data_IF_867607873510
#
_entry.id   IF_867607873510
#
_cell.length_a   1.000
_cell.length_b   1.000
_cell.length_c   1.000
_cell.angle_alpha   90.00
_cell.angle_beta   90.00
_cell.angle_gamma   90.00
#
_symmetry.space_group_name_H-M   'P 1'
#
loop_
_entity.id
_entity.type
_entity.pdbx_description
1 polymer ?
#
# COMPACT_ATOMS: atom_id res chain seq x y z
N UNK A 1 21.29 -68.82 -13.41
CA UNK A 1 22.21 -70.35 -14.85
C UNK A 1 22.72 -69.17 -15.70
N UNK A 2 23.88 -69.23 -16.48
CA UNK A 2 24.28 -69.84 -17.38
C UNK A 2 24.85 -68.34 -18.43
N UNK A 3 26.00 -67.67 -17.94
CA UNK A 3 27.10 -68.09 -18.47
C UNK A 3 27.30 -67.77 -20.35
N UNK A 4 27.94 -67.23 -20.64
CA UNK A 4 29.88 -67.18 -21.11
C UNK A 4 29.74 -65.82 -22.62
N UNK A 5 30.99 -65.38 -22.35
CA UNK A 5 31.96 -65.18 -22.93
C UNK A 5 32.37 -64.81 -24.03
N UNK A 6 33.49 -63.49 -24.52
CA UNK A 6 33.89 -63.40 -25.31
C UNK A 6 33.66 -62.96 -27.08
N UNK A 7 34.26 -61.85 -27.30
CA UNK A 7 34.93 -61.48 -28.94
C UNK A 7 35.43 -60.10 -28.72
N UNK A 8 36.93 -60.33 -28.64
CA UNK A 8 38.09 -59.18 -28.59
C UNK A 8 37.86 -58.44 -30.39
N UNK A 9 37.77 -57.50 -30.29
CA UNK A 9 38.26 -56.97 -31.64
C UNK A 9 38.57 -55.33 -31.53
N UNK A 10 40.29 -55.26 -31.55
CA UNK A 10 40.37 -53.89 -31.70
C UNK A 10 40.70 -53.47 -33.06
N UNK A 11 40.87 -51.45 -32.99
CA UNK A 11 41.74 -50.96 -33.42
C UNK A 11 40.85 -49.38 -33.93
N UNK A 12 41.82 -48.21 -33.95
CA UNK A 12 41.74 -47.57 -34.16
C UNK A 12 41.52 -46.04 -33.53
N UNK A 13 42.10 -45.42 -32.48
CA UNK A 13 42.81 -44.44 -32.11
C UNK A 13 42.54 -43.66 -33.21
N UNK A 14 41.53 -42.56 -33.39
CA UNK A 14 41.97 -41.05 -34.60
C UNK A 14 41.57 -39.87 -33.40
N UNK A 15 42.98 -39.72 -33.02
CA UNK A 15 42.74 -38.03 -32.02
C UNK A 15 42.54 -36.98 -33.18
N UNK A 16 40.82 -36.69 -33.08
CA UNK A 16 39.93 -35.58 -33.66
C UNK A 16 40.44 -34.08 -32.47
N UNK A 17 41.11 -33.46 -32.44
CA UNK A 17 41.08 -32.00 -31.67
C UNK A 17 40.15 -30.66 -32.23
N UNK A 18 38.97 -31.15 -31.78
CA UNK A 18 37.64 -30.66 -32.26
C UNK A 18 38.20 -29.17 -31.37
N UNK A 19 38.78 -27.89 -32.07
CA UNK A 19 38.75 -26.43 -31.47
C UNK A 19 36.85 -26.03 -31.42
N UNK A 20 36.67 -26.64 -29.85
CA UNK A 20 35.53 -25.19 -29.48
C UNK A 20 35.84 -24.18 -29.56
N UNK A 21 35.17 -23.42 -30.37
CA UNK A 21 35.44 -21.84 -30.13
C UNK A 21 35.06 -21.02 -28.75
N UNK A 22 35.92 -20.00 -28.28
CA UNK A 22 35.22 -19.48 -27.46
C UNK A 22 33.45 -19.25 -26.96
N UNK A 23 33.06 -19.58 -26.38
CA UNK A 23 31.59 -18.71 -26.27
C UNK A 23 31.64 -17.14 -26.52
N UNK A 24 30.77 -16.87 -27.58
CA UNK A 24 30.86 -15.32 -27.51
C UNK A 24 29.70 -14.88 -26.31
N UNK A 25 30.73 -13.69 -25.40
CA UNK A 25 30.30 -13.43 -24.50
C UNK A 25 28.70 -13.12 -24.71
N UNK A 26 27.40 -13.24 -24.20
CA UNK A 26 26.31 -12.50 -24.57
C UNK A 26 26.49 -11.04 -23.92
N UNK A 27 26.24 -10.11 -24.58
CA UNK A 27 26.41 -8.62 -24.11
C UNK A 27 25.45 -8.53 -23.06
N UNK A 28 25.90 -8.26 -22.16
CA UNK A 28 25.37 -7.74 -20.61
C UNK A 28 23.94 -6.62 -21.44
N UNK A 29 22.51 -6.99 -21.15
CA UNK A 29 21.77 -5.85 -21.20
C UNK A 29 21.76 -4.76 -20.25
N UNK A 30 22.26 -3.95 -20.76
CA UNK A 30 22.68 -2.77 -20.05
C UNK A 30 20.83 -2.57 -18.69
N UNK A 31 20.73 -2.39 -17.51
CA UNK A 31 19.45 -2.40 -17.02
C UNK A 31 18.98 -1.13 -17.56
N UNK A 32 17.67 -1.74 -18.28
CA UNK A 32 16.67 -0.41 -18.61
C UNK A 32 16.71 0.58 -17.98
N UNK A 33 16.64 1.58 -17.85
CA UNK A 33 16.45 2.69 -17.33
C UNK A 33 14.55 2.80 -16.40
N UNK A 34 15.17 3.23 -15.16
CA UNK A 34 13.74 2.79 -14.99
C UNK A 34 12.77 3.55 -15.73
N UNK A 35 11.30 3.24 -16.21
CA UNK A 35 10.15 4.21 -16.89
C UNK A 35 9.51 5.39 -15.36
N UNK A 36 10.66 5.68 -14.34
CA UNK A 36 9.83 6.47 -13.50
C UNK A 36 11.26 7.27 -13.10
N UNK A 37 10.56 8.49 -12.34
CA UNK A 37 11.60 9.64 -12.17
C UNK A 37 10.52 9.96 -11.10
N UNK A 38 11.56 10.21 -9.54
CA UNK A 38 11.53 10.31 -8.54
C UNK A 38 10.93 11.81 -8.34
N UNK A 39 9.61 12.28 -7.89
CA UNK A 39 9.41 13.49 -8.03
C UNK A 39 9.04 14.13 -6.59
N UNK A 40 8.51 13.01 -5.50
CA UNK A 40 8.58 13.17 -4.12
C UNK A 40 8.99 12.25 -3.08
N UNK A 41 9.44 12.17 -1.86
CA UNK A 41 9.77 11.01 -0.58
C UNK A 41 10.10 12.00 0.44
N UNK A 42 9.38 11.02 1.18
CA UNK A 42 9.71 11.08 2.58
C UNK A 42 10.34 9.47 3.48
N UNK A 43 11.48 9.89 3.21
CA UNK A 43 12.16 8.53 4.36
C UNK A 43 12.32 8.36 5.69
N UNK A 44 11.52 9.22 6.13
CA UNK A 44 11.64 9.44 7.88
C UNK A 44 12.89 9.59 8.54
N UNK A 45 14.01 9.84 7.88
CA UNK A 45 15.21 10.18 8.74
C UNK A 45 15.45 10.68 9.83
N UNK A 46 14.32 11.76 10.17
CA UNK A 46 14.30 12.68 11.24
C UNK A 46 13.40 12.29 12.31
N UNK A 47 14.17 11.98 13.81
CA UNK A 47 13.07 11.87 14.31
C UNK A 47 12.59 13.03 15.17
N UNK A 48 11.31 12.82 15.47
CA UNK A 48 10.50 13.71 16.53
C UNK A 48 9.04 13.04 15.76
N UNK A 49 8.56 14.61 15.53
CA UNK A 49 7.12 14.17 15.01
C UNK A 49 7.61 14.83 13.33
N UNK A 50 6.09 14.07 12.55
CA UNK A 50 6.38 13.94 10.97
C UNK A 50 6.60 14.92 10.60
N UNK A 51 7.47 15.63 9.70
CA UNK A 51 7.45 17.06 8.78
C UNK A 51 6.29 17.59 8.27
N UNK A 52 6.06 19.06 9.00
CA UNK A 52 4.51 19.83 8.74
C UNK A 52 5.05 20.15 7.33
N UNK A 53 6.01 20.23 6.80
CA UNK A 53 6.00 21.04 5.58
C UNK A 53 5.43 19.73 4.48
N UNK A 54 5.58 18.18 4.76
CA UNK A 54 5.29 17.08 3.88
C UNK A 54 3.62 16.83 4.52
N UNK A 55 3.43 16.89 5.69
CA UNK A 55 2.02 15.95 6.59
C UNK A 55 1.42 17.09 7.19
N UNK A 56 0.46 17.22 7.12
CA UNK A 56 -0.58 17.76 7.91
C UNK A 56 -1.72 16.77 9.03
N UNK A 57 -2.57 16.92 9.80
CA UNK A 57 -3.34 15.93 10.19
C UNK A 57 -5.32 16.66 10.34
N UNK A 58 -5.59 15.11 9.86
CA UNK A 58 -6.94 15.63 10.08
C UNK A 58 -7.22 14.97 11.79
N UNK A 59 -8.05 15.69 12.15
CA UNK A 59 -8.10 15.74 13.69
C UNK A 59 -9.85 15.77 14.12
N UNK A 60 -10.17 14.47 15.53
CA UNK A 60 -11.81 14.57 15.86
C UNK A 60 -11.67 12.98 15.88
N UNK A 61 -13.09 12.97 16.28
CA UNK A 61 -13.19 11.65 16.75
C UNK A 61 -15.08 11.57 16.13
N UNK A 62 -15.50 12.04 14.96
CA UNK A 62 -17.15 11.75 14.93
C UNK A 62 -17.47 10.55 14.15
N UNK A 63 -16.23 9.75 14.05
CA UNK A 63 -16.72 8.08 13.52
C UNK A 63 -16.31 8.61 12.03
N UNK A 64 -15.76 9.26 11.46
CA UNK A 64 -15.27 9.37 9.96
C UNK A 64 -16.26 9.02 9.30
N UNK A 65 -17.54 8.93 9.28
CA UNK A 65 -18.20 8.08 8.47
C UNK A 65 -18.64 6.69 8.47
N UNK A 66 -17.77 6.01 9.19
CA UNK A 66 -17.73 4.67 9.31
C UNK A 66 -17.85 4.13 10.86
N UNK A 67 -18.17 5.21 11.63
CA UNK A 67 -18.42 4.62 13.62
C UNK A 67 -16.85 4.21 14.04
N UNK A 68 -16.28 4.45 13.28
CA UNK A 68 -14.52 4.55 14.12
C UNK A 68 -14.98 4.97 15.43
N UNK A 69 -13.98 4.25 16.40
CA UNK A 69 -14.10 4.44 17.53
C UNK A 69 -12.86 5.79 18.18
N UNK A 70 -11.68 6.02 17.19
CA UNK A 70 -10.80 6.89 18.08
C UNK A 70 -10.80 8.38 17.88
N UNK A 71 -10.47 8.96 18.68
CA UNK A 71 -10.10 11.02 17.92
C UNK A 71 -8.63 10.35 17.52
N UNK A 72 -8.38 11.01 16.21
CA UNK A 72 -7.29 11.30 15.79
C UNK A 72 -6.64 12.87 16.56
N UNK A 73 -5.68 12.54 17.00
CA UNK A 73 -4.73 13.74 17.58
C UNK A 73 -4.17 14.10 16.61
N UNK A 74 -3.37 15.61 16.66
CA UNK A 74 -2.98 16.45 16.08
C UNK A 74 -1.69 16.86 17.40
N UNK A 75 -0.03 16.45 16.21
CA UNK A 75 1.33 16.20 16.88
C UNK A 75 1.13 15.86 17.85
N UNK A 76 0.79 14.99 18.14
CA UNK A 76 1.08 13.95 19.35
C UNK A 76 1.88 13.15 19.42
N UNK A 77 3.36 12.58 19.55
CA UNK A 77 3.60 11.90 19.94
C UNK A 77 3.62 10.59 20.44
N UNK A 78 2.39 10.19 21.19
CA UNK A 78 2.09 9.26 21.28
C UNK A 78 1.19 8.42 20.18
N UNK A 79 0.97 8.88 19.58
CA UNK A 79 0.11 8.65 17.95
C UNK A 79 0.92 8.73 16.66
N UNK A 80 1.46 9.86 16.58
CA UNK A 80 2.07 9.89 15.20
C UNK A 80 3.46 10.34 15.68
N UNK A 81 4.96 9.83 15.07
CA UNK A 81 6.32 10.26 15.20
C UNK A 81 7.02 9.43 14.44
N UNK A 82 8.21 10.16 14.03
CA UNK A 82 9.64 9.44 13.51
C UNK A 82 10.15 9.00 14.61
N UNK A 83 10.68 7.53 14.20
CA UNK A 83 11.64 7.08 15.30
C UNK A 83 12.29 5.95 14.55
N UNK A 84 13.56 5.85 14.80
CA UNK A 84 14.80 4.81 13.86
C UNK A 84 14.41 4.51 12.76
N UNK A 85 14.23 6.17 11.87
CA UNK A 85 14.16 5.73 10.46
C UNK A 85 12.72 5.39 9.70
N UNK A 86 11.70 5.61 11.01
CA UNK A 86 9.80 4.73 10.51
C UNK A 86 9.10 6.07 10.77
N UNK A 87 8.31 5.99 10.11
CA UNK A 87 7.13 6.77 10.66
C UNK A 87 6.43 5.15 11.73
N UNK A 88 5.75 5.99 12.39
CA UNK A 88 5.29 5.39 13.32
C UNK A 88 3.80 6.11 13.75
N UNK A 89 2.55 5.61 13.07
CA UNK A 89 1.44 5.51 13.45
C UNK A 89 0.67 4.75 14.43
N UNK A 90 0.21 5.28 15.67
CA UNK A 90 -0.04 4.31 16.57
C UNK A 90 -1.74 4.97 16.85
N UNK A 91 -2.36 3.46 17.05
CA UNK A 91 -3.72 3.28 17.95
C UNK A 91 -3.65 3.07 19.67
N UNK A 92 -3.74 3.65 20.61
CA UNK A 92 -3.61 3.30 22.13
C UNK A 92 -5.12 3.52 22.50
N UNK A 93 -4.97 2.85 23.52
CA UNK A 93 -6.39 3.04 24.41
C UNK A 93 -5.69 3.90 25.69
N UNK A 94 -6.42 5.02 25.72
CA UNK A 94 -5.93 5.87 26.62
C UNK A 94 -6.57 7.27 26.57
N UNK A 95 -7.87 7.11 26.84
CA UNK A 95 -9.14 8.12 26.65
C UNK A 95 -9.01 9.48 26.61
N UNK A 96 -9.09 10.16 25.12
CA UNK A 96 -8.73 11.63 25.01
C UNK A 96 -10.10 11.95 24.17
N UNK A 97 -10.14 13.51 24.79
CA UNK A 97 -11.62 14.11 24.84
C UNK A 97 -12.80 13.05 24.51
N UNK A 98 -13.30 12.13 25.49
CA UNK A 98 -14.20 11.21 25.83
C UNK A 98 -14.27 9.97 24.72
N UNK A 99 -13.03 9.59 23.78
CA UNK A 99 -12.58 8.65 23.73
C UNK A 99 -11.98 7.86 24.15
N UNK A 100 -12.72 6.57 23.96
CA UNK A 100 -11.58 5.32 24.64
C UNK A 100 -10.17 5.16 23.87
N UNK A 101 -10.21 5.06 22.72
CA UNK A 101 -9.20 5.39 21.80
C UNK A 101 -8.51 6.54 21.27
N UNK A 102 -7.33 6.60 20.42
CA UNK A 102 -6.68 7.39 20.37
C UNK A 102 -5.86 7.14 18.71
N UNK A 103 -5.79 7.69 17.90
CA UNK A 103 -4.54 7.43 16.85
C UNK A 103 -4.01 8.34 16.16
N UNK A 104 -3.88 8.60 14.60
CA UNK A 104 -3.48 9.49 14.02
C UNK A 104 -3.74 9.17 12.37
N UNK A 105 -4.08 10.20 11.73
CA UNK A 105 -4.88 10.16 10.36
C UNK A 105 -3.61 11.78 9.62
N UNK A 106 -2.55 11.23 9.26
CA UNK A 106 -1.89 12.13 8.59
C UNK A 106 -2.21 12.18 6.93
N UNK A 107 -2.02 13.40 6.52
CA UNK A 107 -2.57 14.11 5.12
C UNK A 107 -1.49 14.19 4.34
N UNK A 108 -1.60 14.63 2.99
CA UNK A 108 -0.78 15.48 1.82
C UNK A 108 -1.45 16.41 2.10
N UNK A 109 -2.91 16.36 2.12
CA UNK A 109 -3.12 17.86 1.62
C UNK A 109 -3.05 19.43 2.65
N UNK A 110 -3.07 20.01 1.27
CA UNK A 110 -2.27 21.40 1.17
C UNK A 110 -0.56 21.80 1.37
N UNK A 111 -0.06 20.09 1.13
CA UNK A 111 1.12 19.84 0.88
C UNK A 111 1.61 19.48 -0.22
N UNK A 112 1.14 18.30 -0.37
CA UNK A 112 1.22 17.61 -2.02
C UNK A 112 -0.01 16.73 -2.53
N UNK A 113 -0.03 17.08 -3.77
CA UNK A 113 -1.42 16.56 -4.43
C UNK A 113 -0.68 15.85 -5.66
N UNK A 114 -1.25 14.52 -6.43
CA UNK A 114 -0.44 14.10 -7.58
C UNK A 114 -1.83 13.68 -8.62
N UNK A 115 -1.40 14.12 -9.63
CA UNK A 115 -2.37 13.33 -10.84
C UNK A 115 -1.37 12.38 -11.66
N UNK A 116 -1.92 10.78 -11.34
CA UNK A 116 -1.25 10.04 -11.99
C UNK A 116 0.08 9.78 -11.66
N UNK A 117 0.80 8.35 -12.06
CA UNK A 117 2.48 8.41 -11.93
C UNK A 117 2.00 7.38 -10.38
N UNK A 118 3.47 6.77 -10.14
CA UNK A 118 3.65 5.47 -8.96
C UNK A 118 3.66 6.21 -8.08
N UNK A 119 2.85 5.61 -7.09
CA UNK A 119 2.93 6.05 -5.56
C UNK A 119 3.38 4.71 -4.72
N UNK A 120 4.13 4.30 -4.08
CA UNK A 120 5.03 3.23 -3.06
C UNK A 120 5.37 3.49 -2.01
N UNK A 121 4.27 2.97 -0.94
CA UNK A 121 4.37 2.95 0.55
C UNK A 121 5.18 1.17 0.98
N UNK A 122 6.10 1.61 1.54
CA UNK A 122 6.35 0.22 2.24
C UNK A 122 6.05 0.65 3.90
N UNK A 123 5.21 -0.36 4.70
CA UNK A 123 4.98 -0.72 5.49
C UNK A 123 5.14 -1.74 6.17
N UNK A 124 4.61 -2.53 7.24
CA UNK A 124 4.63 -2.92 8.10
C UNK A 124 3.27 -3.04 8.75
N UNK A 125 2.06 -3.71 8.86
CA UNK A 125 0.82 -3.23 9.60
C UNK A 125 0.84 -4.07 10.71
N UNK A 126 -0.26 -3.52 11.45
CA UNK A 126 -0.71 -3.59 12.97
C UNK A 126 -1.19 -5.12 12.69
N UNK A 127 -1.78 -5.73 13.89
CA UNK A 127 -2.50 -6.53 13.99
C UNK A 127 -3.38 -6.43 15.28
N UNK A 128 -4.35 -7.43 14.90
CA UNK A 128 -5.24 -7.48 16.37
C UNK A 128 -6.87 -6.87 16.23
N UNK A 129 -7.60 -7.58 16.82
CA UNK A 129 -8.90 -7.39 16.51
C UNK A 129 -8.84 -6.23 16.55
N UNK A 130 -10.04 -5.34 15.61
CA UNK A 130 -10.17 -4.28 15.58
C UNK A 130 -9.57 -2.73 15.66
N UNK A 131 -8.23 -3.67 14.90
CA UNK A 131 -7.37 -2.53 14.13
C UNK A 131 -7.91 -2.58 12.33
N UNK A 132 -7.91 -1.15 12.17
CA UNK A 132 -8.04 -0.90 10.35
C UNK A 132 -6.98 -0.27 10.01
N UNK A 133 -6.11 -0.17 9.60
CA UNK A 133 -4.73 0.30 8.77
C UNK A 133 -5.21 0.91 7.36
N UNK A 134 -5.34 1.61 7.00
CA UNK A 134 -5.15 2.40 5.21
C UNK A 134 -3.97 3.23 5.25
N UNK A 135 -3.39 3.08 4.26
CA UNK A 135 -2.82 3.63 2.85
C UNK A 135 -3.49 4.16 1.43
N UNK A 136 -4.11 5.58 1.15
CA UNK A 136 -5.27 5.75 0.88
C UNK A 136 -5.34 7.12 -0.01
N UNK A 137 -6.37 7.56 -1.30
CA UNK A 137 -6.09 8.85 -1.50
C UNK A 137 -7.47 9.20 -1.82
N UNK A 138 -7.73 10.86 -1.84
CA UNK A 138 -8.78 11.51 -1.82
C UNK A 138 -8.50 13.05 -2.66
N UNK A 139 -9.50 13.84 -3.43
CA UNK A 139 -8.84 14.50 -4.20
C UNK A 139 -8.80 15.42 -3.50
N UNK A 140 -8.24 16.51 -4.33
CA UNK A 140 -7.06 17.37 -3.85
C UNK A 140 -8.10 18.56 -3.22
N UNK A 141 -9.13 19.47 -3.44
CA UNK A 141 -10.03 19.91 -3.55
C UNK A 141 -11.20 19.33 -2.22
N UNK A 142 -11.54 17.81 -1.80
CA UNK A 142 -12.47 17.18 -0.99
C UNK A 142 -11.94 17.80 0.42
N UNK A 143 -13.30 18.35 1.35
CA UNK A 143 -13.42 17.88 2.26
C UNK A 143 -14.10 17.29 3.09
N UNK A 144 -14.49 16.84 4.31
CA UNK A 144 -15.14 16.23 5.00
C UNK A 144 -16.36 17.06 5.14
N UNK A 145 -17.61 16.46 4.32
CA UNK A 145 -18.78 17.27 4.38
C UNK A 145 -19.18 16.93 2.62
N UNK A 146 -18.49 16.94 1.79
CA UNK A 146 -18.60 16.78 0.36
C UNK A 146 -19.15 15.43 0.06
N UNK A 147 -19.87 15.40 -1.17
CA UNK A 147 -20.58 14.02 -1.58
C UNK A 147 -19.89 12.83 -1.71
N UNK A 148 -19.57 12.21 -0.62
CA UNK A 148 -19.12 10.99 -0.97
C UNK A 148 -19.17 9.67 -1.50
N UNK A 149 -19.24 8.90 -2.59
CA UNK A 149 -17.57 8.97 -3.26
C UNK A 149 -17.75 9.87 -5.30
N UNK A 150 -18.78 10.80 -5.08
CA UNK A 150 -18.53 11.36 -6.36
C UNK A 150 -17.30 11.77 -6.73
N UNK A 151 -16.49 12.16 -6.08
CA UNK A 151 -15.28 12.84 -6.38
C UNK A 151 -14.03 11.83 -6.90
N UNK A 152 -14.44 10.43 -6.25
CA UNK A 152 -13.55 9.31 -6.20
C UNK A 152 -12.48 9.22 -4.96
N UNK A 153 -12.13 8.00 -4.59
CA UNK A 153 -11.27 7.28 -3.84
C UNK A 153 -10.40 6.24 -3.99
N UNK A 154 -9.00 6.36 -3.41
CA UNK A 154 -8.09 4.98 -4.23
C UNK A 154 -7.50 4.62 -3.00
N UNK A 155 -7.80 3.33 -2.79
CA UNK A 155 -7.52 2.52 -1.46
C UNK A 155 -6.25 1.94 -2.09
N UNK A 156 -5.18 2.03 -1.86
CA UNK A 156 -4.01 1.63 -1.93
C UNK A 156 -3.72 0.40 -1.55
N UNK A 157 -3.81 0.34 0.23
CA UNK A 157 -3.68 -0.56 1.13
C UNK A 157 -4.82 -0.34 1.89
N UNK A 158 -5.84 -1.26 2.38
CA UNK A 158 -6.70 -1.76 3.20
C UNK A 158 -6.64 -2.99 3.92
N UNK A 159 -6.81 -3.16 5.55
CA UNK A 159 -6.43 -4.17 6.33
C UNK A 159 -7.09 -4.21 7.54
N UNK A 160 -7.78 -5.19 8.24
CA UNK A 160 -8.12 -5.44 9.25
C UNK A 160 -8.01 -6.73 10.13
N UNK A 161 -7.57 -6.18 11.57
CA UNK A 161 -6.83 -6.99 12.09
C UNK A 161 -7.61 -8.00 12.80
N UNK A 162 -9.06 -8.09 12.40
CA UNK A 162 -9.52 -10.06 12.33
C UNK A 162 -9.53 -10.73 11.30
N UNK A 163 -8.83 -10.32 10.03
CA UNK A 163 -8.52 -10.93 8.67
C UNK A 163 -7.15 -10.78 8.38
N UNK A 164 -6.28 -11.62 9.41
CA UNK A 164 -5.34 -10.82 9.36
C UNK A 164 -4.16 -11.44 8.24
N UNK A 165 -3.36 -10.66 7.44
CA UNK A 165 -3.21 -10.84 6.39
C UNK A 165 -3.50 -10.88 4.90
N UNK A 166 -4.96 -10.64 4.93
CA UNK A 166 -5.46 -9.83 3.45
C UNK A 166 -5.44 -8.79 3.31
N UNK A 167 -4.88 -8.40 2.41
CA UNK A 167 -4.92 -6.86 1.62
C UNK A 167 -5.79 -6.50 0.63
N UNK A 168 -6.51 -5.77 1.01
CA UNK A 168 -7.23 -5.22 -0.26
C UNK A 168 -6.73 -3.41 -0.95
N UNK A 169 -7.01 -3.93 -2.15
CA UNK A 169 -6.66 -2.64 -2.78
C UNK A 169 -8.54 -2.07 -3.42
N UNK A 170 -8.58 -1.23 -3.65
CA UNK A 170 -10.12 -0.41 -3.62
C UNK A 170 -10.15 0.58 -4.49
N UNK A 171 -11.43 1.25 -5.62
CA UNK A 171 -11.26 2.37 -6.00
C UNK A 171 -13.27 2.64 -5.57
N UNK A 172 -13.67 3.96 -4.82
CA UNK A 172 -14.98 4.23 -4.89
C UNK A 172 -15.02 5.86 -5.59
N UNK A 173 -16.33 5.05 -6.41
CA UNK A 173 -16.65 6.36 -7.09
C UNK A 173 -18.21 6.17 -6.95
N UNK A 174 -19.57 7.28 -7.89
CA UNK A 174 -20.56 7.78 -7.63
C UNK A 174 -20.95 6.08 -8.77
N UNK A 175 -20.74 5.42 -9.48
CA UNK A 175 -20.97 4.38 -10.11
C UNK A 175 -20.66 3.12 -9.17
N UNK A 176 -19.61 3.25 -8.79
CA UNK A 176 -19.24 2.26 -7.86
C UNK A 176 -18.95 2.23 -6.35
N UNK A 177 -19.46 2.13 -5.24
CA UNK A 177 -18.47 1.97 -3.77
C UNK A 177 -19.38 1.06 -2.82
N UNK A 178 -18.86 0.67 -1.74
CA UNK A 178 -19.43 -0.24 -0.80
C UNK A 178 -20.74 -0.22 -0.52
N UNK A 179 -21.60 1.21 -0.35
CA UNK A 179 -22.76 1.24 0.53
C UNK A 179 -23.82 0.58 -0.84
N UNK A 180 -24.04 0.45 -2.37
CA UNK A 180 -24.35 -0.20 -3.74
C UNK A 180 -23.94 -1.61 -3.46
N UNK A 181 -22.37 -2.22 -2.72
CA UNK A 181 -22.08 -3.44 -2.30
C UNK A 181 -21.70 -3.60 -4.21
N UNK A 182 -20.92 -2.59 -4.76
CA UNK A 182 -20.51 -2.58 -6.07
C UNK A 182 -19.70 -1.84 -6.47
N UNK A 183 -18.56 -1.66 -5.07
CA UNK A 183 -17.28 -0.97 -4.89
C UNK A 183 -16.47 -2.20 -6.31
N UNK A 184 -15.44 -1.65 -7.17
CA UNK A 184 -14.28 -2.58 -7.54
C UNK A 184 -13.08 -2.35 -6.75
N UNK A 185 -12.49 -3.83 -6.97
CA UNK A 185 -11.51 -3.67 -5.94
C UNK A 185 -10.93 -5.25 -5.66
N UNK A 186 -10.03 -5.49 -5.15
CA UNK A 186 -9.29 -7.13 -5.19
C UNK A 186 -8.75 -7.01 -4.01
N UNK A 187 -8.20 -8.28 -3.75
CA UNK A 187 -8.33 -8.75 -2.56
C UNK A 187 -6.69 -9.50 -2.51
N UNK A 188 -5.08 -9.52 -2.04
CA UNK A 188 -4.57 -10.53 -2.11
C UNK A 188 -3.88 -11.10 -0.76
N UNK A 189 -3.46 -12.14 -0.61
CA UNK A 189 -2.63 -12.76 0.67
C UNK A 189 -1.34 -12.40 0.91
N UNK A 190 -1.05 -11.97 2.43
CA UNK A 190 0.30 -11.27 2.84
C UNK A 190 0.14 -12.02 4.12
N UNK A 191 0.50 -13.00 4.42
CA UNK A 191 0.54 -13.80 5.41
C UNK A 191 1.51 -13.24 6.63
N UNK A 192 2.43 -12.64 5.88
CA UNK A 192 3.73 -11.94 6.44
C UNK A 192 3.24 -10.42 6.70
N UNK A 193 2.58 -9.79 6.51
CA UNK A 193 2.02 -8.15 6.42
C UNK A 193 2.43 -7.52 7.65
N UNK A 194 2.06 -8.08 8.74
CA UNK A 194 1.96 -7.87 10.12
C UNK A 194 3.21 -7.59 11.03
N UNK A 195 4.39 -8.81 10.08
CA UNK A 195 5.74 -8.93 10.68
C UNK A 195 6.86 -8.62 9.78
N UNK A 196 6.58 -8.36 8.74
CA UNK A 196 7.24 -7.94 7.76
C UNK A 196 7.03 -6.60 6.76
N UNK A 197 8.15 -5.84 6.50
CA UNK A 197 7.90 -4.48 5.56
C UNK A 197 7.44 -4.88 4.36
N UNK A 198 6.31 -4.85 3.28
CA UNK A 198 5.90 -4.55 2.19
C UNK A 198 5.91 -3.29 1.84
N UNK A 199 5.93 -3.72 0.14
CA UNK A 199 5.60 -2.23 -0.89
C UNK A 199 4.13 -1.92 -1.47
N UNK A 200 3.61 -1.54 -0.72
CA UNK A 200 2.02 -1.00 -1.43
C UNK A 200 2.51 -0.39 -2.24
N UNK A 201 1.88 -0.49 -3.78
CA UNK A 201 1.87 0.34 -4.98
C UNK A 201 1.06 0.50 -5.46
N UNK A 202 0.65 1.82 -5.67
CA UNK A 202 0.04 2.60 -7.05
C UNK A 202 -0.01 2.88 -8.17
N UNK A 203 0.00 2.55 -9.48
CA UNK A 203 0.51 2.51 -10.13
C UNK A 203 -1.30 3.37 -11.15
N UNK A 204 -0.97 4.73 -11.28
CA UNK A 204 -1.80 5.66 -11.58
C UNK A 204 -1.90 6.13 -13.32
N UNK A 205 -2.82 5.91 -14.30
CA UNK A 205 -2.55 6.25 -15.46
C UNK A 205 -3.57 6.98 -15.92
N UNK A 206 -3.81 7.98 -17.10
CA UNK A 206 -4.73 8.36 -17.32
C UNK A 206 -6.27 7.29 -17.71
N UNK A 207 -6.18 5.71 -18.24
CA UNK A 207 -6.72 5.08 -18.58
C UNK A 207 -7.13 3.84 -17.63
N UNK A 208 -6.02 3.91 -16.64
CA UNK A 208 -6.39 2.50 -15.76
C UNK A 208 -5.86 3.12 -14.23
N UNK A 209 -5.99 2.12 -13.46
CA UNK A 209 -5.66 2.27 -11.85
C UNK A 209 -4.95 0.50 -11.84
N UNK A 210 -3.89 0.89 -11.36
CA UNK A 210 -3.53 -0.35 -10.90
C UNK A 210 -2.57 -0.54 -9.87
N UNK A 211 -3.17 -1.78 -8.62
CA UNK A 211 -2.59 -1.77 -7.37
C UNK A 211 -1.75 -2.94 -7.94
N UNK A 212 -0.59 -2.65 -6.96
CA UNK A 212 0.52 -3.81 -6.72
C UNK A 212 0.85 -4.26 -5.17
N UNK A 213 1.64 -5.53 -5.16
CA UNK A 213 1.88 -5.90 -3.82
C UNK A 213 3.20 -6.16 -4.09
N UNK A 214 4.54 -5.94 -3.71
CA UNK A 214 5.99 -6.15 -4.08
C UNK A 214 6.12 -6.40 -5.39
N UNK A 215 5.49 -5.52 -6.16
CA UNK A 215 5.65 -5.06 -7.70
C UNK A 215 4.38 -6.75 -8.55
N UNK A 216 3.94 -7.21 -6.97
CA UNK A 216 2.84 -8.24 -8.28
C UNK A 216 2.00 -7.42 -7.97
N UNK A 217 1.48 -7.28 -9.70
CA UNK A 217 -0.11 -6.59 -9.77
C UNK A 217 -1.00 -7.44 -9.95
N UNK A 218 -2.44 -7.11 -8.44
CA UNK A 218 -3.63 -7.75 -8.47
C UNK A 218 -4.55 -7.44 -8.49
N UNK A 219 -4.56 -6.08 -8.70
CA UNK A 219 -6.11 -5.35 -8.87
C UNK A 219 -5.81 -4.04 -10.14
N UNK A 220 -6.57 -4.03 -11.41
CA UNK A 220 -6.50 -3.21 -11.97
C UNK A 220 -7.96 -2.87 -12.24
N UNK A 221 -8.19 -1.52 -12.46
CA UNK A 221 -9.38 -0.74 -12.93
C UNK A 221 -9.16 0.49 -14.07
N UNK A 222 -9.85 -0.35 -14.95
CA UNK A 222 -9.88 0.44 -16.23
C UNK A 222 -11.02 1.67 -16.31
N UNK A 223 -10.63 2.68 -16.79
CA UNK A 223 -11.61 3.49 -17.46
C UNK A 223 -12.47 3.26 -18.47
N UNK A 224 -13.84 2.43 -18.48
CA UNK A 224 -14.48 2.01 -18.67
C UNK A 224 -15.32 3.16 -20.04
N UNK A 225 -14.82 4.46 -19.88
CA UNK A 225 -15.42 5.03 -21.00
C UNK A 225 -16.76 5.72 -20.94
N UNK A 226 -17.13 5.30 -19.91
CA UNK A 226 -19.07 5.78 -19.54
C UNK A 226 -19.13 7.00 -18.70
N UNK A 227 -18.20 7.72 -18.39
CA UNK A 227 -18.35 9.56 -17.94
C UNK A 227 -17.83 9.23 -16.28
N UNK A 228 -17.90 10.21 -15.94
CA UNK A 228 -17.53 11.11 -14.62
C UNK A 228 -17.66 9.60 -13.30
N UNK A 229 -19.38 9.73 -13.62
CA UNK A 229 -19.37 8.67 -12.30
C UNK A 229 -19.07 7.28 -12.34
N UNK A 230 -18.21 7.06 -13.44
CA UNK A 230 -17.50 5.78 -13.66
C UNK A 230 -16.01 6.23 -13.16
N UNK A 231 -15.26 7.35 -13.67
CA UNK A 231 -13.95 7.69 -14.18
C UNK A 231 -13.67 8.82 -13.07
N UNK A 232 -13.52 9.18 -11.93
CA UNK A 232 -14.03 10.75 -11.78
C UNK A 232 -11.79 10.74 -11.29
N UNK A 233 -11.10 9.94 -11.73
CA UNK A 233 -9.62 9.83 -11.50
C UNK A 233 -8.69 10.21 -12.09
N UNK A 234 -9.51 12.06 -12.91
CA UNK A 234 -8.79 13.05 -13.75
C UNK A 234 -7.64 13.57 -13.38
N UNK A 235 -7.77 14.58 -11.92
CA UNK A 235 -7.33 15.59 -11.32
C UNK A 235 -6.50 15.12 -9.90
N UNK A 236 -6.27 15.98 -9.48
CA UNK A 236 -4.65 15.58 -8.32
C UNK A 236 -5.79 14.99 -7.38
N UNK A 237 -4.50 14.37 -6.35
CA UNK A 237 -5.36 13.32 -5.17
C UNK A 237 -3.96 13.88 -4.29
N UNK A 238 -4.17 13.85 -2.65
CA UNK A 238 -3.24 13.47 -1.82
C UNK A 238 -3.54 12.40 -0.93
N UNK A 239 -2.50 12.15 -0.43
CA UNK A 239 -2.15 10.65 0.39
C UNK A 239 -2.62 10.90 1.60
N UNK A 240 -3.14 9.42 2.24
CA UNK A 240 -3.52 9.79 3.91
C UNK A 240 -3.00 8.13 4.21
N UNK A 241 -2.64 8.32 5.14
CA UNK A 241 -1.99 7.99 5.61
C UNK A 241 -2.97 7.37 7.13
N UNK A 242 -3.41 6.27 7.96
CA UNK A 242 -4.26 6.44 9.39
C UNK A 242 -4.27 4.70 9.76
N UNK A 243 -4.82 4.79 11.21
CA UNK A 243 -4.99 3.48 11.85
C UNK A 243 -5.96 3.79 12.62
N UNK A 244 -7.24 3.48 11.88
CA UNK A 244 -8.65 3.31 12.60
C UNK A 244 -8.81 2.27 13.37
N UNK A 245 -9.52 2.32 14.53
CA UNK A 245 -9.92 1.31 15.38
C UNK A 245 -11.70 1.33 15.62
N UNK A 246 -12.12 -0.20 15.02
CA UNK A 246 -13.51 -0.22 15.37
C UNK A 246 -13.81 0.42 13.86
N UNK A 247 -15.50 0.61 13.81
CA UNK A 247 -15.65 0.90 12.69
C UNK A 247 -16.54 -0.20 12.38
N UNK A 248 -17.53 -0.14 11.09
CA UNK A 248 -18.18 -0.67 10.31
C UNK A 248 -17.20 -2.13 9.71
N UNK A 249 -16.34 -1.50 9.24
CA UNK A 249 -15.82 -2.96 9.01
C UNK A 249 -14.37 -3.55 10.18
N UNK A 250 -13.40 -2.35 10.23
CA UNK A 250 -12.84 -2.67 11.31
C UNK A 250 -13.19 -3.44 12.98
N UNK A 251 -14.39 -3.17 13.00
CA UNK A 251 -15.03 -3.70 14.24
C UNK A 251 -15.90 -4.63 13.74
N UNK A 252 -15.73 -5.23 12.42
CA UNK A 252 -16.89 -6.05 12.40
C UNK A 252 -17.60 -7.51 12.97
N UNK A 253 -15.99 -7.84 13.66
CA UNK A 253 -15.78 -9.13 14.63
C UNK A 253 -15.61 -8.17 15.78
N UNK A 254 -15.54 -7.32 16.44
CA UNK A 254 -15.41 -6.33 17.56
C UNK A 254 -13.88 -5.63 17.59
N UNK A 255 -14.06 -4.95 18.62
CA UNK A 255 -12.23 -4.42 19.11
C UNK A 255 -11.98 -5.28 20.43
N UNK A 256 -10.89 -6.13 20.23
CA UNK A 256 -10.36 -6.45 21.34
C UNK A 256 -9.17 -4.86 22.05
N UNK A 257 -10.08 -4.89 23.49
CA UNK A 257 -9.11 -3.44 23.97
C UNK A 257 -7.46 -4.51 24.46
N UNK A 258 -7.34 -5.09 24.69
CA UNK A 258 -6.28 -5.69 25.08
C UNK A 258 -4.82 -5.77 24.43
N UNK A 259 -5.32 -5.54 23.47
CA UNK A 259 -4.38 -5.80 22.17
C UNK A 259 -3.12 -4.36 21.66
N UNK A 260 -4.19 -3.18 22.69
CA UNK A 260 -3.38 -1.81 22.04
C UNK A 260 -2.20 -1.94 23.38
N UNK A 261 -1.36 -0.95 22.81
CA UNK A 261 -0.83 -0.24 21.54
C UNK A 261 -1.06 -0.76 20.25
N UNK A 262 -0.89 -0.96 18.91
CA UNK A 262 -1.00 -1.39 18.13
C UNK A 262 -0.51 -0.12 16.67
N UNK A 263 0.58 -0.72 15.88
CA UNK A 263 1.38 0.34 14.93
C UNK A 263 1.44 0.03 13.62
N UNK A 264 1.07 0.88 12.80
CA UNK A 264 1.07 0.55 11.51
C UNK A 264 2.76 1.29 11.28
N UNK A 265 4.02 0.81 10.78
CA UNK A 265 4.96 0.92 10.80
C UNK A 265 5.24 1.79 9.46
N UNK A 266 5.56 2.75 8.83
CA UNK A 266 5.86 3.06 7.46
C UNK A 266 7.86 3.35 7.51
N UNK A 267 8.08 2.60 6.30
CA UNK A 267 9.82 2.62 6.12
C UNK A 267 9.72 3.86 5.19
N UNK A 268 9.07 4.20 3.92
CA UNK A 268 9.03 5.51 3.26
C UNK A 268 7.62 5.50 2.53
N UNK A 269 7.87 6.89 1.94
CA UNK A 269 6.96 6.96 1.02
C UNK A 269 7.24 7.10 -0.07
N UNK A 270 7.19 7.34 -1.23
CA UNK A 270 7.64 7.83 -2.19
C UNK A 270 7.14 7.75 -4.35
N UNK A 271 7.03 8.87 -4.36
CA UNK A 271 5.98 8.86 -5.26
C UNK A 271 6.67 10.03 -6.29
N UNK A 272 6.52 8.80 -8.09
CA UNK A 272 7.10 8.94 -9.39
C UNK A 272 6.49 9.25 -10.36
N UNK A 273 7.12 10.09 -11.04
CA UNK A 273 6.11 10.08 -12.57
C UNK A 273 6.63 9.84 -13.93
N UNK A 274 5.88 8.98 -14.54
CA UNK A 274 6.26 8.78 -15.92
C UNK A 274 7.53 9.49 -16.58
N UNK A 275 8.40 9.45 -17.44
CA UNK A 275 9.34 10.06 -18.12
C UNK A 275 8.83 9.89 -19.35
#
# INVERSE_FOLDING_TARGET
LGVLILGLGGAGVLSGQGHIPPASAEGAVAPSESPWTLVWADEFDADGLPDPERWAYDVGGHGWGNEELQYYTERRPENARVEDGHLIVEARRDNWEGHEYTSARLVTRGRAAWKYGRIVVRAKLPTGVGTWPAIWMMPKGWTFGDVWPDEGEIDIMEHVGYDEGVVHGTVHCKKYYHKLGNQKGAQIQVPDATTAFHEYTLQWYPDRIEVLMDDALYFTYPDEGTGPDAWPFDKPFYLILNLAVGGFWGGAQGVDPDVYPQRLVVDYVRVYEAR
#
